data_IF_854867822023
#
_entry.id   IF_854867822023
#
_cell.length_a   1.000
_cell.length_b   1.000
_cell.length_c   1.000
_cell.angle_alpha   90.00
_cell.angle_beta   90.00
_cell.angle_gamma   90.00
#
_symmetry.space_group_name_H-M   'P 1'
#
loop_
_entity.id
_entity.type
_entity.pdbx_description
1 polymer ?
#
# COMPACT_ATOMS: atom_id res chain seq x y z
N UNK A 1 -15.87 34.30 5.29
CA UNK A 1 -15.78 33.28 3.70
C UNK A 1 -16.94 32.78 4.17
N UNK A 2 -18.05 33.04 2.83
CA UNK A 2 -19.40 32.64 2.78
C UNK A 2 -18.71 31.07 1.88
N UNK A 3 -19.18 30.00 2.42
CA UNK A 3 -18.94 28.51 1.54
C UNK A 3 -19.94 28.30 0.53
N UNK A 4 -20.99 29.54 0.31
CA UNK A 4 -21.48 29.11 -1.20
C UNK A 4 -21.01 28.61 -2.53
N UNK A 5 -20.01 28.47 -2.56
CA UNK A 5 -19.70 28.58 -3.97
C UNK A 5 -18.48 27.08 -4.54
N UNK A 6 -18.20 26.17 -3.48
CA UNK A 6 -17.48 25.46 -2.96
C UNK A 6 -18.21 24.21 -4.00
N UNK A 7 -17.59 24.25 -5.47
CA UNK A 7 -18.03 22.94 -6.80
C UNK A 7 -16.66 22.18 -6.02
N UNK A 8 -16.92 21.04 -5.27
CA UNK A 8 -16.33 19.76 -5.10
C UNK A 8 -15.90 19.49 -7.06
N UNK A 9 -14.56 19.72 -7.14
CA UNK A 9 -13.97 19.16 -8.82
C UNK A 9 -14.75 17.32 -8.84
N UNK A 10 -15.35 17.13 -10.27
CA UNK A 10 -15.75 15.56 -10.70
C UNK A 10 -14.54 14.65 -10.18
N UNK A 11 -14.98 13.78 -9.40
CA UNK A 11 -14.16 12.70 -9.09
C UNK A 11 -13.57 11.35 -10.03
N UNK A 12 -12.81 10.89 -10.28
CA UNK A 12 -12.08 10.36 -11.38
C UNK A 12 -12.82 9.19 -11.72
N UNK A 13 -12.94 9.17 -13.19
CA UNK A 13 -13.97 8.01 -13.81
C UNK A 13 -12.46 7.32 -14.59
N UNK A 14 -12.78 6.12 -14.47
CA UNK A 14 -12.24 4.83 -14.69
C UNK A 14 -12.43 4.16 -15.97
N UNK A 15 -11.53 3.65 -16.79
CA UNK A 15 -12.09 2.85 -18.12
C UNK A 15 -12.35 1.89 -18.04
N UNK A 16 -13.30 1.19 -18.35
CA UNK A 16 -13.77 -0.46 -18.31
C UNK A 16 -12.88 -1.39 -19.50
N UNK A 17 -11.99 -1.52 -19.13
CA UNK A 17 -11.36 -2.88 -19.93
C UNK A 17 -10.88 -4.31 -19.42
N UNK A 18 -11.98 -5.35 -19.32
CA UNK A 18 -11.60 -6.39 -18.35
C UNK A 18 -10.41 -7.33 -18.94
N UNK A 19 -9.44 -6.62 -19.65
CA UNK A 19 -8.14 -7.92 -20.12
C UNK A 19 -6.92 -7.13 -19.90
N UNK A 20 -6.72 -7.24 -18.48
CA UNK A 20 -5.54 -6.65 -18.16
C UNK A 20 -4.77 -7.71 -17.20
N UNK A 21 -3.37 -7.81 -16.57
CA UNK A 21 -3.15 -8.67 -15.95
C UNK A 21 -3.71 -8.21 -14.55
N UNK A 22 -4.25 -8.75 -13.38
CA UNK A 22 -4.15 -8.85 -11.96
C UNK A 22 -3.38 -8.43 -11.08
N UNK A 23 -3.88 -7.09 -11.25
CA UNK A 23 -3.36 -5.68 -10.57
C UNK A 23 -3.31 -3.88 -11.76
N UNK A 24 -3.04 -4.27 -12.89
CA UNK A 24 -3.40 -3.32 -13.65
C UNK A 24 -4.54 -2.22 -13.51
N UNK A 25 -5.78 -2.67 -13.61
CA UNK A 25 -6.77 -2.30 -13.58
C UNK A 25 -6.91 -1.21 -12.11
N UNK A 26 -6.46 -1.97 -11.59
CA UNK A 26 -6.71 -1.44 -9.53
C UNK A 26 -5.62 -0.59 -9.60
N UNK A 27 -4.20 -0.77 -9.99
CA UNK A 27 -3.45 0.11 -9.73
C UNK A 27 -3.22 1.73 -10.74
N UNK A 28 -4.21 1.77 -11.98
CA UNK A 28 -4.32 2.63 -12.41
C UNK A 28 -5.73 3.66 -12.06
N UNK A 29 -6.84 2.94 -11.56
CA UNK A 29 -7.37 3.22 -10.58
C UNK A 29 -7.23 4.05 -9.09
N UNK A 30 -6.72 3.40 -8.44
CA UNK A 30 -5.91 3.87 -7.42
C UNK A 30 -5.02 4.90 -7.54
N UNK A 31 -4.36 5.24 -8.51
CA UNK A 31 -3.55 6.49 -8.97
C UNK A 31 -3.95 7.62 -9.57
N UNK A 32 -4.85 7.34 -10.48
CA UNK A 32 -6.20 8.62 -10.41
C UNK A 32 -7.14 9.04 -9.28
N UNK A 33 -7.41 7.85 -8.84
CA UNK A 33 -8.04 8.61 -7.09
C UNK A 33 -6.96 9.58 -6.04
N UNK A 34 -5.46 8.10 -6.11
CA UNK A 34 -4.86 9.13 -5.01
C UNK A 34 -4.37 10.55 -5.58
N UNK A 35 -4.36 10.66 -6.99
CA UNK A 35 -3.96 12.36 -7.78
C UNK A 35 -5.15 13.18 -7.28
N UNK A 36 -6.38 12.46 -7.47
CA UNK A 36 -7.76 13.52 -7.27
C UNK A 36 -7.18 14.04 -5.81
N UNK A 37 -7.10 12.90 -4.71
CA UNK A 37 -7.32 13.18 -3.05
C UNK A 37 -6.25 14.49 -3.00
N UNK A 38 -5.04 14.08 -3.16
CA UNK A 38 -3.75 15.27 -3.24
C UNK A 38 -4.19 16.43 -3.97
N UNK A 39 -4.95 16.58 -5.19
CA UNK A 39 -5.91 17.65 -5.20
C UNK A 39 -6.47 18.74 -4.80
N UNK A 40 -7.17 17.56 -3.76
CA UNK A 40 -8.78 17.76 -3.19
C UNK A 40 -8.50 18.25 -1.64
N UNK A 41 -6.85 17.55 -1.35
CA UNK A 41 -6.51 18.16 0.22
C UNK A 41 -6.07 18.66 0.86
N UNK A 42 -7.16 19.84 1.61
CA UNK A 42 -6.81 21.33 2.27
C UNK A 42 -6.14 21.32 3.66
N UNK A 43 -5.91 19.76 3.75
CA UNK A 43 -4.87 19.41 5.43
C UNK A 43 -4.26 17.99 5.14
N UNK A 44 -3.18 18.10 4.77
CA UNK A 44 -2.58 16.95 3.94
C UNK A 44 -1.73 15.71 5.53
N UNK A 45 -1.44 17.29 6.63
CA UNK A 45 -1.45 15.94 7.63
C UNK A 45 -2.16 15.62 8.39
N UNK A 46 -3.26 16.02 8.78
CA UNK A 46 -4.57 15.13 8.86
C UNK A 46 -4.58 13.96 8.39
N UNK A 47 -4.83 13.77 7.17
CA UNK A 47 -5.30 12.78 5.92
C UNK A 47 -4.11 12.05 5.71
N UNK A 48 -2.71 12.19 6.32
CA UNK A 48 -1.77 11.45 5.91
C UNK A 48 -2.03 9.81 6.06
N UNK A 49 -3.19 9.13 6.92
CA UNK A 49 -3.61 7.91 6.83
C UNK A 49 -3.85 7.45 5.11
N UNK A 50 -4.75 8.30 5.04
CA UNK A 50 -5.37 7.77 3.67
C UNK A 50 -3.94 8.05 2.42
N UNK A 51 -3.44 9.08 2.45
CA UNK A 51 -2.22 8.54 1.25
C UNK A 51 -1.27 7.83 1.71
N UNK A 52 -0.95 6.88 2.74
CA UNK A 52 -0.46 6.17 3.48
C UNK A 52 -0.86 4.49 2.54
N UNK A 53 -2.49 4.52 2.80
CA UNK A 53 -3.09 3.39 2.08
C UNK A 53 -3.20 3.23 0.83
N UNK A 54 -3.40 4.52 0.23
CA UNK A 54 -2.85 4.66 -0.79
C UNK A 54 -2.17 4.12 -1.98
N UNK A 55 -0.71 4.77 -0.96
CA UNK A 55 0.56 4.19 -1.73
C UNK A 55 0.39 2.78 -1.11
N UNK A 56 -0.27 2.40 0.10
CA UNK A 56 -0.59 0.56 0.19
C UNK A 56 -0.64 0.10 -0.95
N UNK A 57 -2.05 0.42 -1.54
CA UNK A 57 -2.49 -0.46 -2.50
C UNK A 57 -1.88 -0.59 -3.77
N UNK A 58 -1.47 0.61 -4.16
CA UNK A 58 -0.69 1.34 -5.45
C UNK A 58 0.39 0.14 -5.24
N UNK A 59 1.13 -0.19 -3.91
CA UNK A 59 2.11 -0.82 -3.96
C UNK A 59 2.63 -1.96 -4.31
N UNK A 60 1.33 -3.00 -3.94
CA UNK A 60 0.83 -4.17 -4.01
C UNK A 60 0.10 -4.70 -5.66
N UNK A 61 -0.06 -3.47 -6.26
CA UNK A 61 -0.71 -3.42 -7.36
C UNK A 61 0.49 -3.65 -8.34
N UNK A 62 1.27 -2.61 -8.13
CA UNK A 62 2.60 -2.56 -8.91
C UNK A 62 3.85 -3.70 -8.88
N UNK A 63 3.42 -4.63 -7.48
CA UNK A 63 4.36 -5.42 -7.57
C UNK A 63 3.87 -6.88 -8.34
N UNK A 64 2.42 -6.81 -8.17
CA UNK A 64 2.30 -7.75 -9.10
C UNK A 64 1.85 -7.74 -10.49
N UNK A 65 1.89 -6.48 -10.83
CA UNK A 65 2.21 -6.37 -12.45
C UNK A 65 3.71 -6.27 -12.80
N UNK A 66 4.65 -5.86 -11.63
CA UNK A 66 5.68 -6.30 -12.30
C UNK A 66 6.42 -7.97 -12.06
N UNK A 67 6.08 -8.49 -10.77
CA UNK A 67 6.74 -9.91 -10.54
C UNK A 67 5.87 -10.66 -10.82
N UNK A 68 4.86 -10.54 -11.34
CA UNK A 68 3.86 -11.45 -11.83
C UNK A 68 2.33 -11.65 -10.97
N UNK A 69 1.45 -11.64 -10.73
CA UNK A 69 0.25 -11.84 -9.88
C UNK A 69 0.21 -12.37 -8.77
N UNK A 70 0.55 -11.14 -8.12
CA UNK A 70 0.61 -11.60 -6.67
C UNK A 70 -0.75 -11.84 -6.09
N UNK A 71 -1.70 -11.06 -6.55
CA UNK A 71 -2.81 -11.04 -6.59
C UNK A 71 -3.55 -11.25 -7.82
N UNK A 72 -4.71 -11.95 -6.90
CA UNK A 72 -5.49 -12.84 -8.21
C UNK A 72 -6.74 -11.63 -8.53
N UNK A 73 -7.75 -11.97 -9.80
CA UNK A 73 -8.86 -11.33 -10.37
C UNK A 73 -9.74 -11.22 -9.18
N UNK A 74 -9.96 -12.35 -7.96
CA UNK A 74 -11.01 -12.32 -7.05
C UNK A 74 -10.74 -10.44 -6.01
N UNK A 75 -9.20 -11.04 -5.57
CA UNK A 75 -8.91 -9.70 -4.80
C UNK A 75 -9.10 -8.59 -5.64
N UNK A 76 -8.37 -8.17 -6.83
CA UNK A 76 -8.61 -6.92 -7.91
C UNK A 76 -10.23 -6.64 -7.37
N UNK A 77 -10.69 -8.10 -8.46
CA UNK A 77 -12.68 -7.10 -8.22
C UNK A 77 -13.45 -6.59 -6.74
N UNK A 78 -12.75 -7.19 -6.08
CA UNK A 78 -13.35 -6.86 -4.57
C UNK A 78 -12.58 -5.42 -4.47
N UNK A 79 -11.18 -5.38 -4.49
CA UNK A 79 -11.22 -3.57 -4.16
C UNK A 79 -11.41 -2.88 -5.00
N UNK A 80 -11.51 -3.10 -6.37
CA UNK A 80 -12.29 -2.42 -7.17
C UNK A 80 -13.76 -1.97 -7.53
N UNK A 81 -14.23 -2.84 -6.37
CA UNK A 81 -15.88 -2.40 -5.84
C UNK A 81 -15.88 -1.20 -5.32
N UNK A 82 -14.71 -1.82 -3.80
CA UNK A 82 -15.12 -0.61 -3.26
C UNK A 82 -14.22 0.89 -3.90
N UNK A 83 -13.57 1.22 -4.36
CA UNK A 83 -13.12 2.25 -4.89
C UNK A 83 -13.84 2.97 -5.70
N UNK A 84 -14.68 1.93 -6.58
CA UNK A 84 -16.26 2.45 -7.32
C UNK A 84 -17.44 2.63 -6.80
N UNK A 85 -17.55 2.02 -5.69
CA UNK A 85 -18.77 2.67 -4.41
C UNK A 85 -18.49 4.24 -4.29
N UNK A 86 -17.02 4.07 -3.38
CA UNK A 86 -16.85 5.16 -2.59
C UNK A 86 -16.60 6.53 -3.97
N UNK A 87 -16.09 6.45 -5.15
CA UNK A 87 -15.93 7.64 -5.70
C UNK A 87 -17.21 8.08 -5.86
N UNK A 88 -18.47 6.87 -7.31
CA UNK A 88 -19.69 7.13 -7.04
C UNK A 88 -20.29 7.96 -6.06
N UNK A 89 -20.54 7.57 -5.27
CA UNK A 89 -20.89 8.08 -3.43
C UNK A 89 -20.00 9.42 -3.33
N UNK A 90 -19.02 9.59 -3.58
CA UNK A 90 -18.28 11.03 -3.77
C UNK A 90 -19.06 12.53 -4.46
N UNK A 91 -18.97 11.65 -5.80
CA UNK A 91 -19.75 12.28 -6.84
C UNK A 91 -21.40 12.78 -6.70
N UNK A 92 -22.09 11.95 -6.39
CA UNK A 92 -23.50 11.73 -6.09
C UNK A 92 -23.86 12.38 -4.52
N UNK A 93 -22.70 12.64 -3.67
CA UNK A 93 -22.92 13.65 -2.50
C UNK A 93 -23.45 12.53 -0.86
N UNK A 94 -23.12 11.32 -1.48
CA UNK A 94 -23.63 10.09 -0.21
C UNK A 94 -22.28 9.38 0.31
N UNK A 95 -21.06 10.23 -0.69
CA UNK A 95 -20.25 9.68 0.29
C UNK A 95 -19.38 10.98 0.63
N UNK A 96 -18.74 11.37 1.74
CA UNK A 96 -17.53 12.16 2.43
C UNK A 96 -16.09 11.82 2.57
N UNK A 97 -15.25 13.38 2.71
CA UNK A 97 -14.15 12.82 3.02
C UNK A 97 -13.79 12.31 3.79
N UNK A 98 -14.18 11.82 5.19
CA UNK A 98 -14.29 10.73 5.94
C UNK A 98 -14.27 9.47 5.81
N UNK A 99 -14.86 8.80 4.94
CA UNK A 99 -15.22 7.66 4.26
C UNK A 99 -14.27 7.24 3.06
N UNK A 100 -12.99 8.24 2.92
CA UNK A 100 -12.19 7.88 2.35
C UNK A 100 -11.12 6.79 2.94
N UNK A 101 -10.81 7.32 3.97
CA UNK A 101 -10.12 6.15 5.01
C UNK A 101 -10.63 4.69 5.33
N UNK A 102 -11.70 4.82 6.10
CA UNK A 102 -12.51 2.96 5.87
C UNK A 102 -12.50 2.63 4.78
N UNK A 103 -12.69 3.27 3.43
CA UNK A 103 -12.70 2.79 2.37
C UNK A 103 -11.53 2.07 2.05
N UNK A 104 -10.30 3.14 2.37
CA UNK A 104 -8.69 2.40 1.68
C UNK A 104 -8.84 1.32 2.60
N UNK A 105 -8.88 1.15 4.01
CA UNK A 105 -8.88 0.52 4.64
C UNK A 105 -9.61 -1.08 4.32
N UNK A 106 -10.55 -1.25 3.86
CA UNK A 106 -11.31 -2.17 3.53
C UNK A 106 -11.15 -3.30 2.20
N UNK A 107 -10.08 -2.08 1.33
CA UNK A 107 -9.77 -2.68 0.14
C UNK A 107 -8.21 -3.23 0.39
N UNK A 108 -7.43 -2.60 1.50
CA UNK A 108 -6.09 -3.23 2.22
C UNK A 108 -6.83 -4.45 2.55
N UNK A 109 -7.70 -5.04 3.46
CA UNK A 109 -8.40 -5.95 3.67
C UNK A 109 -8.47 -7.35 2.00
N UNK A 110 -9.00 -6.76 1.47
CA UNK A 110 -9.60 -7.56 0.55
C UNK A 110 -8.18 -8.38 -0.32
N UNK A 111 -7.17 -7.28 -0.16
CA UNK A 111 -6.48 -7.64 -1.23
C UNK A 111 -5.11 -8.30 -0.26
N UNK A 112 -5.16 -8.13 1.30
CA UNK A 112 -4.22 -9.08 2.50
C UNK A 112 -4.62 -10.03 3.01
N UNK A 113 -6.09 -9.80 3.77
CA UNK A 113 -6.51 -10.78 4.08
C UNK A 113 -6.44 -12.50 4.30
N UNK A 114 -6.15 -12.83 2.92
CA UNK A 114 -5.93 -14.08 2.77
C UNK A 114 -4.75 -14.73 1.56
N UNK A 115 -3.32 -13.04 1.56
CA UNK A 115 -2.79 -13.56 0.28
C UNK A 115 -1.40 -12.70 1.26
N UNK A 116 -0.58 -13.81 1.54
CA UNK A 116 1.07 -13.43 3.32
C UNK A 116 1.56 -12.87 1.55
N UNK A 117 1.43 -12.63 0.59
CA UNK A 117 2.41 -12.12 -0.63
C UNK A 117 2.35 -10.44 -0.67
N UNK A 118 0.87 -10.20 -0.87
CA UNK A 118 0.00 -9.15 -0.42
C UNK A 118 0.37 -8.13 0.60
N UNK A 119 0.19 -9.25 1.78
CA UNK A 119 0.77 -8.46 3.37
C UNK A 119 2.00 -8.26 3.28
N UNK A 120 3.56 -9.24 2.68
CA UNK A 120 4.44 -8.89 2.55
C UNK A 120 4.78 -7.63 1.72
N UNK A 121 4.31 -7.14 0.93
CA UNK A 121 4.60 -5.94 0.35
C UNK A 121 3.67 -4.71 0.83
N UNK A 122 2.86 -4.79 1.67
CA UNK A 122 2.39 -3.84 2.56
C UNK A 122 3.08 -3.42 3.45
N UNK A 123 3.89 -4.59 4.45
CA UNK A 123 4.47 -4.55 5.29
C UNK A 123 5.87 -3.41 5.33
N UNK A 124 6.38 -3.62 3.69
CA UNK A 124 7.48 -2.58 3.45
C UNK A 124 7.01 -1.38 3.15
N UNK A 125 5.46 -1.01 2.84
CA UNK A 125 5.31 0.68 2.45
C UNK A 125 4.65 0.63 4.10
N UNK A 126 4.69 -0.24 5.36
CA UNK A 126 4.31 0.63 7.24
C UNK A 126 6.06 0.80 7.30
N UNK A 127 6.86 -0.29 6.95
CA UNK A 127 8.61 0.10 7.14
C UNK A 127 8.97 1.76 6.75
N UNK A 128 8.50 1.87 4.99
CA UNK A 128 9.16 3.21 4.90
C UNK A 128 8.08 4.40 5.61
N UNK A 129 7.07 4.23 6.25
CA UNK A 129 6.53 5.04 6.63
C UNK A 129 6.71 5.34 8.34
N UNK A 130 6.99 4.29 8.99
CA UNK A 130 7.10 4.53 9.98
C UNK A 130 8.61 4.92 10.36
N UNK A 131 9.63 4.12 9.45
CA UNK A 131 10.99 5.55 9.14
C UNK A 131 10.65 7.24 9.21
N UNK A 132 10.24 7.40 8.26
CA UNK A 132 9.53 8.96 8.61
C UNK A 132 8.68 9.32 9.78
N UNK A 133 8.24 8.80 10.50
CA UNK A 133 7.24 9.05 11.95
C UNK A 133 8.50 8.89 12.91
N UNK A 134 9.22 7.99 12.81
CA UNK A 134 9.87 7.49 14.33
C UNK A 134 11.18 8.12 14.23
N UNK A 135 11.84 8.05 13.45
CA UNK A 135 13.20 8.69 13.73
C UNK A 135 13.72 10.38 12.89
N UNK A 136 14.69 10.19 13.70
CA UNK A 136 15.51 11.88 13.01
C UNK A 136 16.29 11.72 11.89
N UNK A 137 15.60 10.96 10.70
CA UNK A 137 15.52 11.00 9.57
C UNK A 137 17.29 11.08 9.10
N UNK A 138 18.53 10.04 9.50
CA UNK A 138 19.89 9.86 8.82
C UNK A 138 19.57 9.33 7.46
N UNK A 139 20.76 9.71 6.98
CA UNK A 139 20.77 9.27 5.18
C UNK A 139 20.88 7.74 5.12
N UNK A 140 21.99 7.51 6.32
CA UNK A 140 22.06 5.77 6.28
C UNK A 140 20.99 4.90 6.75
N UNK A 141 20.18 5.17 7.77
CA UNK A 141 18.71 5.13 7.78
C UNK A 141 18.16 4.92 6.38
N UNK A 142 17.27 5.67 5.61
CA UNK A 142 16.75 6.09 4.67
C UNK A 142 17.41 4.71 3.41
N UNK A 143 18.84 4.79 3.25
CA UNK A 143 19.60 3.48 2.78
C UNK A 143 19.05 2.34 2.91
N UNK A 144 19.22 1.84 4.26
CA UNK A 144 19.15 0.89 5.04
C UNK A 144 17.39 0.43 4.60
N UNK A 145 16.62 1.04 4.87
CA UNK A 145 15.29 1.31 4.47
C UNK A 145 14.81 0.57 3.52
N UNK A 146 15.60 0.92 2.38
CA UNK A 146 14.97 0.90 1.13
C UNK A 146 15.78 -0.25 0.54
N UNK A 147 16.83 -0.64 1.32
CA UNK A 147 17.56 -1.73 0.73
C UNK A 147 16.56 -3.19 1.20
N UNK A 148 15.89 -2.92 2.29
CA UNK A 148 15.42 -4.05 3.02
C UNK A 148 14.28 -3.98 2.36
N UNK A 149 13.42 -2.88 1.89
CA UNK A 149 12.30 -2.79 0.70
C UNK A 149 12.22 -3.60 -0.35
N UNK A 150 13.87 -3.32 -0.97
CA UNK A 150 14.28 -4.03 -2.74
C UNK A 150 14.18 -5.36 -2.28
N UNK A 151 15.03 -5.84 -1.19
CA UNK A 151 15.40 -6.96 -1.01
C UNK A 151 13.76 -8.01 -0.98
N UNK A 152 13.07 -7.76 -0.21
CA UNK A 152 11.89 -8.36 -0.40
C UNK A 152 10.78 -8.38 -0.98
N UNK A 153 10.65 -6.63 -2.06
CA UNK A 153 9.92 -6.72 -2.83
C UNK A 153 10.60 -7.35 -4.36
N UNK A 154 11.63 -7.61 -4.19
CA UNK A 154 12.26 -8.36 -5.32
C UNK A 154 12.01 -9.82 -5.71
N UNK A 155 12.09 -10.22 -4.34
CA UNK A 155 11.77 -11.89 -4.19
C UNK A 155 10.47 -12.39 -3.72
N UNK A 156 9.32 -11.52 -4.00
CA UNK A 156 8.13 -11.80 -3.93
C UNK A 156 7.62 -12.08 -5.18
N UNK A 157 7.05 -13.38 -5.69
CA UNK A 157 6.77 -14.03 -6.65
C UNK A 157 5.64 -14.91 -6.80
N UNK A 158 5.11 -15.44 -7.63
CA UNK A 158 4.02 -16.67 -7.74
C UNK A 158 4.60 -17.79 -7.20
N UNK A 159 5.65 -18.06 -7.18
CA UNK A 159 5.89 -19.28 -6.69
C UNK A 159 7.01 -19.45 -5.35
N UNK A 160 6.62 -18.21 -4.77
CA UNK A 160 7.25 -17.77 -3.72
C UNK A 160 6.87 -19.02 -1.74
N UNK A 161 7.73 -19.75 -1.70
CA UNK A 161 7.27 -20.66 -0.46
C UNK A 161 6.45 -19.50 0.40
N UNK A 162 4.85 -19.89 0.58
CA UNK A 162 4.29 -19.75 1.60
C UNK A 162 4.55 -19.63 3.07
N UNK A 163 5.57 -20.45 3.03
CA UNK A 163 5.78 -20.56 4.78
C UNK A 163 7.29 -19.70 4.83
N UNK A 164 7.51 -19.47 4.24
CA UNK A 164 8.92 -18.00 3.56
C UNK A 164 8.50 -17.01 3.96
N UNK A 165 6.99 -16.80 3.34
CA UNK A 165 6.42 -15.65 3.20
C UNK A 165 6.11 -15.24 4.39
N UNK A 166 5.30 -16.20 5.54
CA UNK A 166 4.91 -15.61 6.49
C UNK A 166 5.80 -15.63 7.48
N UNK A 167 6.93 -16.26 7.72
CA UNK A 167 7.80 -15.92 8.56
C UNK A 167 8.64 -14.13 8.09
N UNK A 168 8.50 -14.02 6.91
CA UNK A 168 8.74 -12.34 7.05
C UNK A 168 7.73 -11.37 7.25
N UNK A 169 6.66 -11.98 7.09
CA UNK A 169 5.74 -11.18 7.77
C UNK A 169 5.26 -11.01 8.69
N UNK A 170 5.81 -11.89 10.04
CA UNK A 170 6.07 -11.67 11.01
C UNK A 170 7.24 -11.13 11.72
N UNK A 171 8.37 -11.66 11.29
CA UNK A 171 9.52 -10.65 11.47
C UNK A 171 9.79 -8.81 10.86
N UNK A 172 8.89 -8.61 10.06
CA UNK A 172 9.07 -7.53 10.33
C UNK A 172 7.66 -6.81 10.85
N UNK A 173 6.48 -7.33 11.25
CA UNK A 173 5.60 -7.15 12.19
C UNK A 173 5.99 -6.70 13.46
N UNK A 174 6.72 -7.80 13.93
CA UNK A 174 7.77 -7.67 15.37
C UNK A 174 8.71 -6.05 15.04
N UNK A 175 9.36 -6.18 14.07
CA UNK A 175 10.32 -4.81 13.58
C UNK A 175 9.33 -3.66 13.59
N UNK A 176 8.08 -3.67 13.35
CA UNK A 176 7.23 -2.43 13.00
C UNK A 176 7.13 -2.13 14.65
N UNK A 177 6.41 -3.20 15.54
CA UNK A 177 5.91 -2.76 17.04
C UNK A 177 7.27 -2.69 17.97
N UNK A 178 8.47 -3.00 17.52
CA UNK A 178 9.53 -2.58 18.39
C UNK A 178 9.98 -1.02 18.70
N UNK A 179 10.19 -0.67 19.93
CA UNK A 179 10.56 0.35 20.49
C UNK A 179 11.51 0.85 20.03
N UNK A 180 12.73 0.11 19.45
CA UNK A 180 13.97 0.60 19.03
C UNK A 180 14.56 0.28 18.06
N UNK A 181 13.98 1.76 17.26
CA UNK A 181 14.30 2.36 15.61
C UNK A 181 15.33 2.91 15.31
N UNK A 182 17.01 1.95 14.81
CA UNK A 182 17.87 2.85 14.94
C UNK A 182 18.84 1.47 13.72
N UNK A 183 20.19 2.27 12.96
CA UNK A 183 20.71 1.65 12.02
C UNK A 183 21.15 -0.03 12.65
N UNK A 184 21.45 -0.62 13.44
CA UNK A 184 21.96 -1.69 14.24
C UNK A 184 20.29 -3.15 14.33
N UNK A 185 19.62 -2.57 14.37
CA UNK A 185 18.50 -3.35 14.07
C UNK A 185 18.11 -3.95 12.74
N UNK A 186 17.99 -2.62 12.18
CA UNK A 186 17.46 -2.63 10.56
C UNK A 186 18.46 -3.43 10.47
N UNK A 187 20.05 -2.92 10.28
CA UNK A 187 20.82 -3.87 9.71
C UNK A 187 20.62 -5.54 10.18
N UNK A 188 20.06 -5.98 10.96
CA UNK A 188 20.04 -7.39 11.96
C UNK A 188 18.65 -7.58 11.03
N UNK A 189 17.65 -6.88 10.91
CA UNK A 189 16.52 -7.08 9.78
C UNK A 189 17.06 -7.58 8.77
N UNK A 190 17.76 -6.81 7.81
CA UNK A 190 18.46 -7.07 6.67
C UNK A 190 19.23 -8.22 6.77
N UNK A 191 19.92 -8.35 7.36
CA UNK A 191 20.74 -9.92 7.33
C UNK A 191 20.41 -10.96 7.57
N UNK A 192 18.98 -10.98 8.23
CA UNK A 192 17.81 -12.47 8.49
C UNK A 192 17.19 -12.37 7.16
N UNK A 193 16.48 -11.79 6.66
CA UNK A 193 15.73 -11.36 5.72
C UNK A 193 16.52 -12.06 4.43
N UNK A 194 17.89 -11.65 4.24
CA UNK A 194 18.71 -12.56 3.35
C UNK A 194 18.93 -13.86 3.39
N UNK A 195 19.17 -14.14 4.73
CA UNK A 195 19.19 -15.88 5.07
C UNK A 195 18.25 -16.18 4.56
N UNK A 196 16.72 -15.80 5.04
CA UNK A 196 15.75 -16.83 4.69
C UNK A 196 15.62 -16.88 2.89
N UNK A 197 16.04 -15.67 2.31
CA UNK A 197 16.27 -16.12 0.83
C UNK A 197 17.41 -16.55 0.21
N UNK A 198 18.32 -16.80 1.18
CA UNK A 198 19.85 -17.60 0.67
C UNK A 198 19.57 -19.25 0.78
N UNK A 199 18.59 -19.21 1.85
CA UNK A 199 18.30 -21.06 2.34
C UNK A 199 16.96 -21.38 1.26
N UNK A 200 16.33 -21.22 0.98
CA UNK A 200 15.32 -21.29 -0.34
C UNK A 200 15.38 -21.46 -1.75
#
# INVERSE_FOLDING_TARGET
MDYADYQAPASPTYPGNERGQPGELLFAASQHFMSWVISQDRKPTEHRGILRNLEHILRICEVSVQNGRIINSMEEKNALGVLRHLTTGLENGDETWADIFPATELMIYHLEARNPKAEAVGQMVLLKFAYHDKSNASEELSILVRKVIDTVTSHITPTIDLELIKKINHLVRDYLQGEKWNAKELEALEKELKAFFEAA
#
